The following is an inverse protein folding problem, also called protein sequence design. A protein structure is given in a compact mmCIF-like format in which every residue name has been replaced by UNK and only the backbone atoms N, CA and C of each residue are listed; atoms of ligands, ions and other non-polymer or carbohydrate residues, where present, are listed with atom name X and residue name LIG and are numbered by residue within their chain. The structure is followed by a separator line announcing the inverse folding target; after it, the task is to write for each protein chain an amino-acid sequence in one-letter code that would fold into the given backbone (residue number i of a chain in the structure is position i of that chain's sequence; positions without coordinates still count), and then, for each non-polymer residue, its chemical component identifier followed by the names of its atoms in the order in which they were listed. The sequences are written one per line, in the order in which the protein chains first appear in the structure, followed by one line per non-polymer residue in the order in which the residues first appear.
data_IF_069926492099
#
_entry.id   IF_069926492099
#
_cell.length_a   1.000
_cell.length_b   1.000
_cell.length_c   1.000
_cell.angle_alpha   90.00
_cell.angle_beta   90.00
_cell.angle_gamma   90.00
#
_symmetry.space_group_name_H-M   'P 1'
#
loop_
_entity.id
_entity.type
_entity.pdbx_description
1 polymer ?
#
# COMPACT_ATOMS: atom_id res chain seq x y z
N UNK A 1 4.10 -16.79 7.57
CA UNK A 1 3.28 -16.61 8.81
C UNK A 1 2.71 -14.97 8.58
N UNK A 2 2.19 -14.32 7.42
CA UNK A 2 2.04 -13.17 6.93
C UNK A 2 0.44 -13.16 6.77
N UNK A 3 0.38 -14.63 5.90
CA UNK A 3 -1.23 -14.81 5.85
C UNK A 3 -2.19 -15.24 7.13
N UNK A 4 -1.92 -15.25 8.64
CA UNK A 4 -2.26 -15.47 9.82
C UNK A 4 -2.88 -13.69 9.51
N UNK A 5 -2.24 -12.70 9.70
CA UNK A 5 -2.50 -11.46 10.06
C UNK A 5 -3.28 -10.88 9.45
N UNK A 6 -3.35 -11.19 7.73
CA UNK A 6 -4.20 -10.73 6.75
C UNK A 6 -6.32 -11.53 7.57
N UNK A 7 -5.67 -12.83 8.13
CA UNK A 7 -7.15 -13.66 8.20
C UNK A 7 -7.64 -13.12 9.56
N UNK A 8 -7.22 -12.37 10.72
CA UNK A 8 -7.16 -11.67 11.87
C UNK A 8 -8.19 -10.78 11.63
N UNK A 9 -7.72 -10.20 10.22
CA UNK A 9 -8.37 -8.48 10.27
C UNK A 9 -9.76 -8.94 9.91
N UNK A 10 -9.81 -10.14 8.90
CA UNK A 10 -11.14 -10.55 8.32
C UNK A 10 -12.09 -10.62 9.01
N UNK A 11 -11.43 -11.10 10.36
CA UNK A 11 -12.38 -12.33 11.89
C UNK A 11 -12.40 -10.94 12.56
N UNK A 12 -11.90 -10.53 13.10
CA UNK A 12 -12.56 -9.02 14.09
C UNK A 12 -13.67 -8.45 13.19
N UNK A 13 -13.56 -8.40 11.70
CA UNK A 13 -14.50 -7.13 11.07
C UNK A 13 -15.97 -7.85 11.19
N UNK A 14 -16.54 -9.12 11.16
CA UNK A 14 -18.11 -9.48 11.62
C UNK A 14 -18.18 -8.87 13.15
N UNK A 15 -17.54 -9.28 14.28
CA UNK A 15 -17.81 -8.58 15.67
C UNK A 15 -18.43 -7.47 15.37
N UNK A 16 -18.02 -6.33 14.78
CA UNK A 16 -18.22 -4.72 15.23
C UNK A 16 -19.75 -4.70 14.23
N UNK A 17 -19.57 -5.26 13.39
CA UNK A 17 -21.19 -5.38 12.46
C UNK A 17 -22.24 -6.10 13.19
N UNK A 18 -22.26 -7.07 13.85
CA UNK A 18 -22.96 -7.82 14.60
C UNK A 18 -24.18 -6.69 15.73
N UNK A 19 -23.05 -5.75 16.14
CA UNK A 19 -23.99 -4.90 17.26
C UNK A 19 -24.78 -3.63 16.67
N UNK A 20 -24.83 -3.31 15.29
CA UNK A 20 -25.39 -2.41 14.51
C UNK A 20 -26.67 -2.45 13.84
N UNK A 21 -26.97 -3.76 13.92
CA UNK A 21 -27.96 -4.30 13.14
C UNK A 21 -29.42 -4.50 13.70
N UNK A 22 -28.75 -4.66 15.11
CA UNK A 22 -30.53 -4.95 16.21
C UNK A 22 -31.21 -3.39 16.20
N UNK A 23 -30.81 -2.38 16.15
CA UNK A 23 -31.58 -1.42 16.57
C UNK A 23 -32.44 -0.02 15.30
N UNK A 24 -32.66 -0.87 14.37
CA UNK A 24 -33.48 -0.16 13.59
C UNK A 24 -34.43 -1.03 12.30
N UNK A 25 -35.22 -1.75 13.11
CA UNK A 25 -36.79 -1.81 11.63
C UNK A 25 -37.51 -1.16 11.68
N UNK A 26 -37.67 -0.74 10.22
CA UNK A 26 -39.04 -0.28 9.78
C UNK A 26 -38.79 1.07 9.23
N UNK A 27 -38.63 0.76 7.62
CA UNK A 27 -38.97 1.78 6.21
C UNK A 27 -39.26 0.40 5.02
N UNK A 28 -40.78 1.11 4.49
CA UNK A 28 -41.00 0.24 3.11
C UNK A 28 -39.78 0.26 1.70
N UNK A 29 -40.33 -0.68 1.19
CA UNK A 29 -40.05 -0.52 -0.27
C UNK A 29 -40.63 -0.02 -0.99
N UNK A 30 -39.85 1.25 -1.46
CA UNK A 30 -40.06 1.73 -3.05
C UNK A 30 -39.24 3.18 -2.81
N UNK A 31 -38.64 3.43 -4.01
CA UNK A 31 -38.06 4.59 -4.32
C UNK A 31 -36.68 4.97 -2.53
N UNK A 32 -35.76 4.39 -2.45
CA UNK A 32 -34.09 5.29 -2.10
C UNK A 32 -34.06 6.05 -2.72
N UNK A 33 -34.10 7.40 -1.78
CA UNK A 33 -33.58 8.77 -2.75
C UNK A 33 -32.03 8.47 -3.23
N UNK A 34 -31.51 8.69 -4.58
CA UNK A 34 -30.50 8.68 -4.59
C UNK A 34 -29.12 9.09 -3.77
N UNK A 35 -28.59 8.09 -3.24
CA UNK A 35 -27.85 8.54 -1.94
C UNK A 35 -26.72 8.96 -2.09
N UNK A 36 -26.88 10.32 -1.56
CA UNK A 36 -25.61 11.46 -1.83
C UNK A 36 -24.23 10.56 -1.81
N UNK A 37 -23.73 11.43 -3.19
CA UNK A 37 -22.22 10.93 -3.97
C UNK A 37 -21.44 11.09 -2.65
N UNK A 38 -20.68 9.96 -2.75
CA UNK A 38 -19.66 9.63 -1.27
C UNK A 38 -18.48 11.04 -1.45
N UNK A 39 -18.46 11.79 -0.77
CA UNK A 39 -17.76 12.72 0.05
C UNK A 39 -16.09 12.52 -0.22
N UNK A 40 -15.38 12.37 -1.18
CA UNK A 40 -13.83 11.76 -0.64
C UNK A 40 -13.34 12.52 0.51
N UNK A 41 -13.00 11.57 1.49
CA UNK A 41 -12.41 12.31 3.11
C UNK A 41 -10.93 13.09 1.92
N UNK A 42 -10.75 14.09 1.70
CA UNK A 42 -9.07 14.33 1.16
C UNK A 42 -8.46 14.99 1.56
N UNK A 43 -8.56 14.81 3.31
CA UNK A 43 -7.58 15.28 4.45
C UNK A 43 -6.93 13.15 4.42
N UNK A 44 -7.62 12.45 4.48
CA UNK A 44 -7.07 10.89 4.21
C UNK A 44 -6.53 10.65 3.07
N UNK A 45 -7.16 10.81 1.81
CA UNK A 45 -6.54 11.13 0.73
C UNK A 45 -4.97 11.41 0.27
N UNK A 46 -5.15 13.28 0.82
CA UNK A 46 -3.96 13.58 0.76
C UNK A 46 -2.80 12.90 1.95
N UNK A 47 -3.10 12.72 2.91
CA UNK A 47 -2.59 11.94 4.13
C UNK A 47 -2.14 10.91 3.29
N UNK A 48 -2.44 10.02 2.68
CA UNK A 48 -2.16 8.93 2.35
C UNK A 48 -1.36 8.83 1.00
N UNK A 49 -1.37 9.81 -0.06
CA UNK A 49 -0.98 9.86 -0.89
C UNK A 49 0.51 10.74 -0.51
N UNK A 50 0.49 11.07 -0.05
CA UNK A 50 1.84 11.72 0.54
C UNK A 50 2.79 11.05 1.08
N UNK A 51 1.97 10.15 2.42
CA UNK A 51 2.97 9.23 2.88
C UNK A 51 3.30 7.99 2.10
N UNK A 52 2.65 7.81 1.13
CA UNK A 52 3.17 6.75 -0.52
C UNK A 52 4.32 7.43 -0.90
N UNK A 53 3.71 8.89 -1.39
CA UNK A 53 5.51 9.07 -2.35
C UNK A 53 6.68 9.60 -1.35
N UNK A 54 7.01 9.52 0.16
CA UNK A 54 7.63 9.78 1.07
C UNK A 54 8.53 8.50 1.09
N UNK A 55 7.52 7.53 1.20
CA UNK A 55 8.11 6.24 1.66
C UNK A 55 8.24 5.60 0.40
N UNK A 56 7.65 5.56 -0.94
CA UNK A 56 8.26 4.95 -1.96
C UNK A 56 9.86 6.31 -2.37
N UNK A 57 9.84 7.29 -2.27
CA UNK A 57 10.86 7.96 -2.92
C UNK A 57 12.27 7.63 -2.14
N UNK A 58 12.17 7.39 -0.25
CA UNK A 58 12.99 6.20 0.41
C UNK A 58 13.45 5.01 0.11
N UNK A 59 12.47 4.39 -0.71
CA UNK A 59 12.84 3.19 -0.90
C UNK A 59 13.60 3.19 -2.52
N UNK A 60 13.22 4.07 -3.40
CA UNK A 60 13.88 4.51 -4.56
C UNK A 60 15.01 5.23 -4.06
N UNK A 61 15.52 5.86 -3.36
CA UNK A 61 16.76 6.18 -2.96
C UNK A 61 17.61 5.03 -2.36
N UNK A 62 17.19 4.70 -0.94
CA UNK A 62 18.11 3.36 -0.56
C UNK A 62 18.43 2.43 -1.49
N UNK A 63 17.70 2.31 -2.35
CA UNK A 63 18.21 1.32 -3.27
C UNK A 63 18.81 1.78 -4.91
N UNK A 64 19.22 3.01 -5.21
CA UNK A 64 19.78 3.72 -5.36
C UNK A 64 21.79 3.80 -5.39
N UNK A 65 21.15 3.74 -3.46
CA UNK A 65 21.98 4.21 -2.47
C UNK A 65 22.86 2.47 -2.43
N UNK A 66 22.54 1.74 -2.30
CA UNK A 66 22.49 0.11 -2.34
C UNK A 66 23.16 -0.38 -3.75
N UNK A 67 22.58 -0.08 -5.21
CA UNK A 67 23.32 -0.01 -6.37
C UNK A 67 24.56 0.20 -6.73
N UNK A 68 25.11 1.46 -5.99
CA UNK A 68 26.13 2.52 -6.68
C UNK A 68 27.03 2.52 -5.44
N UNK A 69 26.69 0.88 -4.05
CA UNK A 69 27.77 0.00 -3.48
C UNK A 69 28.02 -0.84 -3.95
N UNK A 70 27.67 -1.19 -5.41
CA UNK A 70 27.82 -2.89 -5.57
C UNK A 70 26.79 -4.05 -5.48
N UNK A 71 26.02 -3.28 -4.57
CA UNK A 71 24.22 -3.98 -4.18
C UNK A 71 23.45 -4.25 -5.51
N UNK A 72 22.93 -4.80 -5.15
CA UNK A 72 21.50 -5.61 -6.44
C UNK A 72 20.20 -5.55 -6.43
N UNK A 73 19.30 -5.34 -7.41
CA UNK A 73 18.01 -5.64 -7.03
C UNK A 73 17.45 -6.83 -7.55
N UNK A 74 16.18 -7.19 -6.82
CA UNK A 74 15.94 -8.47 -6.55
C UNK A 74 14.37 -8.35 -7.51
N UNK A 75 14.28 -7.49 -8.27
CA UNK A 75 12.69 -7.44 -8.80
C UNK A 75 12.48 -7.77 -9.87
N UNK A 76 11.82 -8.73 -10.32
CA UNK A 76 11.72 -9.76 -11.68
C UNK A 76 11.54 -8.49 -13.14
N UNK A 77 10.68 -7.88 -12.70
CA UNK A 77 10.78 -6.62 -13.76
C UNK A 77 11.28 -5.56 -14.34
N UNK A 78 12.45 -5.18 -13.04
CA UNK A 78 13.60 -4.10 -13.22
C UNK A 78 15.21 -4.55 -14.02
N UNK A 79 15.20 -6.17 -13.23
CA UNK A 79 16.73 -6.58 -13.70
C UNK A 79 17.35 -6.56 -12.32
N UNK A 80 18.75 -7.08 -12.17
CA UNK A 80 19.62 -7.00 -11.07
C UNK A 80 20.19 -5.91 -11.10
N UNK A 81 20.53 -4.98 -12.17
CA UNK A 81 21.00 -3.65 -12.06
C UNK A 81 20.02 -2.55 -12.64
N UNK A 82 18.84 -2.17 -12.83
CA UNK A 82 18.31 -1.29 -13.48
C UNK A 82 19.13 0.48 -13.52
N UNK A 83 18.55 0.40 -14.74
CA UNK A 83 19.28 1.82 -14.82
C UNK A 83 18.45 3.14 -13.91
N UNK A 84 19.03 4.24 -13.83
CA UNK A 84 17.86 5.23 -12.57
C UNK A 84 16.83 5.50 -13.44
N UNK A 85 17.24 5.62 -14.65
CA UNK A 85 15.63 5.95 -15.54
C UNK A 85 14.49 4.86 -14.99
N UNK A 86 14.75 3.13 -15.22
CA UNK A 86 14.58 2.29 -14.94
C UNK A 86 13.61 2.49 -13.92
N UNK A 87 14.45 3.10 -12.73
CA UNK A 87 14.00 2.32 -11.37
C UNK A 87 13.10 3.48 -11.19
N UNK A 88 13.31 4.67 -11.64
CA UNK A 88 12.50 6.03 -11.27
C UNK A 88 10.55 5.82 -11.82
N UNK A 89 10.97 5.34 -13.18
CA UNK A 89 9.88 5.38 -13.75
C UNK A 89 9.07 4.00 -13.25
N UNK A 90 9.75 3.05 -12.86
CA UNK A 90 9.04 1.83 -12.80
C UNK A 90 8.18 2.55 -11.06
N UNK A 91 9.35 3.00 -10.44
CA UNK A 91 8.46 3.76 -9.23
C UNK A 91 7.26 4.78 -9.61
N UNK A 92 7.18 5.39 -10.07
CA UNK A 92 6.34 6.70 -10.34
C UNK A 92 4.92 5.58 -10.91
N UNK A 93 5.33 5.03 -12.07
CA UNK A 93 3.91 4.03 -12.84
C UNK A 93 3.36 3.53 -11.38
N UNK A 94 4.23 2.82 -10.55
CA UNK A 94 3.22 1.90 -9.73
C UNK A 94 2.96 2.74 -8.49
N UNK A 95 3.66 4.22 -8.46
CA UNK A 95 2.92 5.35 -7.24
C UNK A 95 1.25 5.74 -8.27
N UNK A 96 1.61 6.37 -9.39
CA UNK A 96 0.19 6.34 -10.30
C UNK A 96 -1.13 5.10 -9.38
N UNK A 97 -0.75 4.20 -10.07
CA UNK A 97 -1.87 2.96 -9.76
C UNK A 97 -1.78 3.01 -8.24
N UNK A 98 -1.31 2.82 -7.45
CA UNK A 98 -1.85 2.84 -5.69
C UNK A 98 -2.48 4.27 -5.75
N UNK A 99 -2.48 5.28 -5.67
CA UNK A 99 -2.80 6.64 -6.09
C UNK A 99 -4.26 6.60 -6.52
N UNK A 100 -4.56 6.18 -7.89
CA UNK A 100 -4.99 5.78 -8.75
C UNK A 100 -6.14 4.34 -8.03
N UNK A 101 -5.80 3.69 -7.55
CA UNK A 101 -6.74 2.89 -6.79
C UNK A 101 -7.00 3.05 -5.66
N UNK A 102 -6.37 3.86 -4.85
CA UNK A 102 -6.86 4.29 -3.82
C UNK A 102 -8.28 5.75 -3.57
N UNK A 103 -8.11 6.14 -4.56
CA UNK A 103 -8.76 7.65 -5.21
C UNK A 103 -10.03 6.68 -5.66
N UNK A 104 -10.48 5.67 -6.38
CA UNK A 104 -11.08 4.58 -6.94
C UNK A 104 -12.00 4.04 -5.24
N UNK A 105 -11.09 3.79 -4.59
CA UNK A 105 -11.75 3.30 -3.44
C UNK A 105 -12.66 3.51 -2.50
N UNK A 106 -11.51 5.34 -2.42
CA UNK A 106 -12.67 6.36 -1.19
C UNK A 106 -13.71 7.04 -2.29
N UNK A 107 -13.44 7.14 -3.32
CA UNK A 107 -15.03 7.59 -4.04
C UNK A 107 -15.95 6.34 -4.17
N UNK A 108 -15.90 5.46 -3.25
CA UNK A 108 -16.58 4.40 -3.50
C UNK A 108 -17.62 4.17 -2.64
N UNK A 109 -18.95 4.13 -2.95
CA UNK A 109 -20.29 4.10 -2.44
C UNK A 109 -19.95 3.32 -1.05
N UNK A 110 -19.60 2.18 -1.27
CA UNK A 110 -19.34 1.32 0.11
C UNK A 110 -18.51 1.33 0.91
N UNK A 111 -18.68 1.44 2.46
CA UNK A 111 -17.66 1.32 3.63
C UNK A 111 -16.87 0.82 3.34
N UNK A 112 -16.56 -0.66 3.60
CA UNK A 112 -16.21 -1.69 3.53
C UNK A 112 -14.72 -1.22 2.70
N UNK A 113 -15.09 -1.16 1.40
CA UNK A 113 -14.74 -1.07 0.10
C UNK A 113 -13.17 0.47 0.38
N UNK A 114 -14.07 1.27 0.94
CA UNK A 114 -13.10 2.58 1.31
C UNK A 114 -12.23 1.72 2.55
N UNK A 115 -12.43 1.06 3.48
CA UNK A 115 -11.78 0.79 4.76
C UNK A 115 -10.30 -0.30 3.48
N UNK A 116 -10.82 -1.35 2.95
CA UNK A 116 -10.15 -1.93 2.34
C UNK A 116 -9.36 -1.09 1.50
N UNK A 117 -9.17 0.11 0.63
CA UNK A 117 -8.41 0.72 0.02
C UNK A 117 -7.65 1.32 1.48
N UNK A 118 -7.97 1.89 2.39
CA UNK A 118 -7.09 2.17 3.51
C UNK A 118 -6.24 1.67 4.09
N UNK A 119 -6.31 0.25 3.87
CA UNK A 119 -5.87 -1.11 4.32
C UNK A 119 -4.19 -1.40 3.66
N UNK A 120 -5.35 -1.20 2.64
CA UNK A 120 -4.27 -1.48 1.29
C UNK A 120 -3.05 -0.27 1.16
N UNK A 121 -2.89 0.92 1.17
CA UNK A 121 -2.49 1.97 0.89
C UNK A 121 -1.54 1.85 2.62
N UNK A 122 -2.09 1.57 3.51
CA UNK A 122 -1.07 1.19 4.85
C UNK A 122 -0.38 0.27 4.64
N UNK A 123 -0.86 -0.69 3.95
CA UNK A 123 0.40 -1.96 3.67
C UNK A 123 1.63 -1.39 2.75
N UNK A 124 1.17 -0.74 1.57
CA UNK A 124 1.86 -0.34 0.53
C UNK A 124 2.96 0.54 1.41
N UNK A 125 2.70 1.39 1.92
CA UNK A 125 3.58 2.57 2.70
C UNK A 125 4.26 1.79 3.48
N UNK A 126 3.58 0.67 4.29
CA UNK A 126 4.52 0.13 5.37
C UNK A 126 5.85 -0.87 4.77
N UNK A 127 5.43 -1.38 3.88
CA UNK A 127 6.31 -2.27 2.38
C UNK A 127 7.66 -1.57 1.95
N UNK A 128 7.00 -0.18 1.63
CA UNK A 128 8.14 0.93 0.95
C UNK A 128 9.09 1.12 2.38
N UNK A 129 8.86 1.74 2.93
CA UNK A 129 9.37 1.73 4.50
C UNK A 129 10.13 1.04 4.65
N UNK A 130 9.67 -0.03 5.12
CA UNK A 130 10.26 -1.73 5.53
C UNK A 130 11.49 -2.03 4.65
N UNK A 131 11.49 -1.68 3.28
CA UNK A 131 12.50 -1.62 2.32
C UNK A 131 13.48 -1.30 2.33
N UNK A 132 13.14 0.45 2.09
CA UNK A 132 13.62 1.53 2.57
C UNK A 132 14.59 1.77 3.79
N UNK A 133 14.78 0.84 5.11
CA UNK A 133 15.09 1.11 6.55
C UNK A 133 15.82 -0.58 6.19
N UNK A 134 16.00 -1.32 5.16
CA UNK A 134 16.36 -2.46 5.03
C UNK A 134 17.83 -2.36 4.61
N UNK A 135 16.99 -1.62 3.26
CA UNK A 135 18.55 -0.91 2.58
C UNK A 135 19.45 0.08 3.00
N UNK A 136 18.86 0.93 3.94
CA UNK A 136 20.06 1.63 5.02
C UNK A 136 21.05 1.27 6.22
N UNK A 137 20.37 -0.78 5.97
CA UNK A 137 21.05 -1.09 7.32
C UNK A 137 21.75 -1.71 6.55
N UNK A 138 22.32 -1.84 4.94
CA UNK A 138 23.06 -3.10 4.59
C UNK A 138 24.68 -2.72 4.91
N UNK A 139 25.37 -3.96 5.18
CA UNK A 139 26.98 -3.22 5.64
C UNK A 139 27.69 -3.66 4.06
N UNK A 140 28.35 -2.48 3.82
CA UNK A 140 28.92 -2.54 2.59
C UNK A 140 30.46 -3.23 2.58
N UNK A 141 30.34 -3.91 4.02
CA UNK A 141 32.05 -4.10 4.16
C UNK A 141 31.39 -5.71 4.66
N UNK A 142 29.89 -6.26 4.51
CA UNK A 142 29.85 -7.40 4.91
C UNK A 142 30.30 -8.73 3.62
N UNK A 143 30.74 -9.57 3.61
CA UNK A 143 31.06 -10.91 2.85
C UNK A 143 29.67 -11.06 2.34
N UNK A 144 29.03 -11.53 2.99
CA UNK A 144 27.59 -11.55 2.40
C UNK A 144 26.78 -10.68 2.06
N UNK A 145 26.21 -10.70 0.48
CA UNK A 145 25.29 -9.70 0.16
C UNK A 145 24.16 -9.95 0.54
N UNK A 146 24.11 -9.07 1.26
CA UNK A 146 22.07 -8.56 2.15
C UNK A 146 21.16 -8.31 0.94
N UNK A 147 19.78 -8.82 1.03
CA UNK A 147 18.93 -8.03 0.17
C UNK A 147 17.73 -8.06 0.50
N UNK A 148 16.93 -7.32 0.38
CA UNK A 148 15.76 -7.17 1.53
C UNK A 148 14.33 -7.61 0.80
N UNK A 149 14.79 -7.82 -0.68
CA UNK A 149 13.45 -7.98 -1.31
C UNK A 149 13.65 -9.35 -1.37
N UNK A 150 11.91 -10.19 -0.74
CA UNK A 150 11.93 -11.27 -0.99
C UNK A 150 11.83 -11.75 -2.70
N UNK A 151 12.78 -13.07 -2.95
CA UNK A 151 12.72 -13.40 -4.63
C UNK A 151 10.91 -13.73 -5.48
N UNK A 152 10.30 -13.71 -4.49
CA UNK A 152 8.58 -13.44 -5.18
C UNK A 152 7.79 -11.65 -4.56
N UNK A 153 7.53 -11.88 -5.66
CA UNK A 153 6.19 -10.23 -5.27
C UNK A 153 4.97 -11.04 -4.80
N UNK A 154 4.71 -10.38 -3.82
CA UNK A 154 2.91 -10.94 -2.96
C UNK A 154 2.13 -10.25 -3.20
#
# INVERSE_FOLDING_TARGET
MRLLGILLVFMLCPLIHAQEKRTNRSASPNELPDAPKPKINRRVFIAGVSLLAASKSADVWSTRSLLGLGGWENNPTLGRHPSSGRLVGHASAVFAGQSAAFYLTEHNRRAWVRWAGRAYIGFAIEEHARLAACNSRINTHSPNVQNCRPLLPF
#
